data_IF_795095752021
#
_entry.id   IF_795095752021
#
_cell.length_a   1.000
_cell.length_b   1.000
_cell.length_c   1.000
_cell.angle_alpha   90.00
_cell.angle_beta   90.00
_cell.angle_gamma   90.00
#
_symmetry.space_group_name_H-M   'P 1'
#
loop_
_entity.id
_entity.type
_entity.pdbx_description
1 polymer ?
#
# COMPACT_ATOMS: atom_id res chain seq x y z
N UNK A 1 6.45 -10.30 3.88
CA UNK A 1 5.14 -10.25 4.04
C UNK A 1 5.03 -8.57 3.32
N UNK A 2 6.27 -7.91 3.23
CA UNK A 2 6.38 -6.82 2.32
C UNK A 2 6.14 -7.15 1.01
N UNK A 3 7.09 -8.49 0.47
CA UNK A 3 7.09 -8.29 -1.05
C UNK A 3 5.94 -8.81 -1.37
N UNK A 4 4.76 -8.42 -0.55
CA UNK A 4 3.31 -9.31 -1.63
C UNK A 4 2.94 -8.03 -1.31
N UNK A 5 3.31 -7.16 -0.89
CA UNK A 5 2.39 -5.14 -1.22
C UNK A 5 3.24 -4.76 -1.98
N UNK A 6 4.25 -4.42 -2.04
CA UNK A 6 4.92 -5.04 -3.62
C UNK A 6 4.43 -4.80 -4.46
N UNK A 7 4.15 -6.70 -4.64
CA UNK A 7 3.67 -7.04 -6.08
C UNK A 7 2.43 -6.53 -6.12
N UNK A 8 1.40 -6.61 -5.22
CA UNK A 8 0.06 -5.90 -5.53
C UNK A 8 0.44 -4.15 -5.74
N UNK A 9 0.60 -3.48 -5.55
CA UNK A 9 1.06 -2.59 -6.22
C UNK A 9 1.83 -2.06 -7.26
N UNK A 10 2.18 -3.38 -7.83
CA UNK A 10 3.32 -3.21 -8.78
C UNK A 10 1.76 -3.60 -10.26
N UNK A 11 1.36 -4.45 -9.56
CA UNK A 11 -0.16 -5.14 -10.54
C UNK A 11 -0.98 -4.17 -10.36
N UNK A 12 -1.74 -3.50 -10.04
CA UNK A 12 -2.50 -2.10 -9.58
C UNK A 12 -1.82 -1.13 -10.39
N UNK A 13 -0.44 -0.91 -9.97
CA UNK A 13 0.72 -0.02 -10.96
C UNK A 13 0.27 -0.55 -12.90
N UNK A 14 0.41 -1.34 -13.31
CA UNK A 14 0.51 -1.63 -14.41
C UNK A 14 -1.45 -1.52 -15.26
N UNK A 15 -2.04 -1.97 -14.40
CA UNK A 15 -3.14 -2.17 -14.98
C UNK A 15 -3.89 -0.23 -14.90
N UNK A 16 -3.90 -0.06 -13.69
CA UNK A 16 -4.57 1.37 -13.49
C UNK A 16 -3.91 2.41 -13.43
N UNK A 17 -2.39 2.39 -13.56
CA UNK A 17 -1.95 3.92 -13.63
C UNK A 17 -0.95 3.49 -14.79
N UNK A 18 -2.14 3.50 -16.03
CA UNK A 18 -1.40 3.57 -17.52
C UNK A 18 0.25 3.92 -17.90
N UNK A 19 0.48 4.87 -16.72
CA UNK A 19 2.27 5.70 -16.83
C UNK A 19 2.91 5.32 -14.92
N UNK A 20 4.04 4.44 -15.29
CA UNK A 20 4.78 4.06 -14.16
C UNK A 20 5.22 5.28 -13.30
N UNK A 21 4.82 6.22 -13.89
CA UNK A 21 5.12 7.95 -13.11
C UNK A 21 3.95 8.15 -12.64
N UNK A 22 3.03 7.87 -12.53
CA UNK A 22 1.68 8.18 -11.81
C UNK A 22 1.92 8.32 -10.41
N UNK A 23 1.69 9.73 -10.02
CA UNK A 23 1.47 10.42 -9.00
C UNK A 23 1.54 9.71 -7.74
N UNK A 24 0.03 8.76 -7.80
CA UNK A 24 -0.65 7.89 -7.45
C UNK A 24 0.64 6.40 -6.79
N UNK A 25 1.32 6.39 -7.73
CA UNK A 25 2.29 4.77 -7.73
C UNK A 25 3.11 5.27 -6.84
N UNK A 26 3.60 6.72 -6.99
CA UNK A 26 5.09 6.77 -6.21
C UNK A 26 4.34 6.71 -4.69
N UNK A 27 3.09 7.52 -4.79
CA UNK A 27 2.60 7.53 -3.29
C UNK A 27 2.62 6.20 -2.77
N UNK A 28 1.74 5.50 -3.27
CA UNK A 28 1.82 4.02 -2.52
C UNK A 28 2.75 3.19 -2.11
N UNK A 29 3.70 3.40 -3.81
CA UNK A 29 5.11 2.41 -3.08
C UNK A 29 6.35 3.62 -2.01
N UNK A 30 5.99 4.16 -1.73
CA UNK A 30 6.57 5.49 -0.68
C UNK A 30 6.00 5.00 1.10
N UNK A 31 4.37 4.78 0.59
CA UNK A 31 3.66 4.39 1.80
C UNK A 31 3.55 2.96 1.74
N UNK A 32 4.04 1.51 1.05
CA UNK A 32 4.25 0.33 1.01
C UNK A 32 6.05 0.51 2.60
N UNK A 33 7.08 1.52 2.13
CA UNK A 33 7.91 1.22 2.59
C UNK A 33 7.89 2.24 4.09
N UNK A 34 7.03 2.92 4.45
CA UNK A 34 6.95 3.80 5.19
C UNK A 34 6.22 3.43 6.79
N UNK A 35 7.20 2.73 7.28
CA UNK A 35 6.65 1.77 9.16
C UNK A 35 5.55 2.96 9.26
N UNK A 36 4.57 1.77 10.36
CA UNK A 36 3.18 2.87 10.66
C UNK A 36 3.67 3.42 12.18
N UNK A 37 4.94 3.19 13.01
CA UNK A 37 5.88 4.07 14.01
C UNK A 37 7.26 3.13 13.91
N UNK A 38 7.93 4.49 14.53
CA UNK A 38 9.51 3.80 14.51
C UNK A 38 9.64 2.83 14.91
N UNK A 39 10.54 1.96 14.40
CA UNK A 39 10.81 0.36 14.55
C UNK A 39 9.63 -0.88 14.23
N UNK A 40 8.48 -0.22 13.98
CA UNK A 40 7.43 -0.71 13.17
C UNK A 40 7.97 -2.00 12.09
N UNK A 41 8.27 -3.10 12.36
CA UNK A 41 8.81 -4.36 11.09
C UNK A 41 7.31 -5.05 10.62
N UNK A 42 5.88 -4.45 11.32
CA UNK A 42 5.03 -5.57 11.10
C UNK A 42 3.93 -4.54 10.04
N UNK A 43 4.05 -3.43 10.16
CA UNK A 43 3.04 -2.20 9.83
C UNK A 43 3.55 -1.19 9.04
N UNK A 44 3.31 -1.10 7.49
CA UNK A 44 3.90 -0.29 7.28
C UNK A 44 1.94 1.03 7.09
N UNK A 45 2.47 1.86 6.71
CA UNK A 45 1.37 3.15 6.27
C UNK A 45 0.10 2.96 5.06
N UNK A 46 1.13 1.77 4.24
CA UNK A 46 -0.27 0.95 3.43
C UNK A 46 -0.82 0.53 3.93
N UNK A 47 -0.09 -1.12 4.98
CA UNK A 47 -1.14 -2.06 5.43
C UNK A 47 -1.66 -1.38 6.13
N UNK A 48 -1.58 -0.37 6.67
CA UNK A 48 -2.80 0.45 7.86
C UNK A 48 -3.78 0.62 7.06
N UNK A 49 -3.79 1.41 6.27
CA UNK A 49 -4.94 2.08 5.56
C UNK A 49 -5.87 1.28 4.84
N UNK A 50 -5.13 -0.42 4.17
CA UNK A 50 -5.43 -1.07 3.64
C UNK A 50 -6.55 -1.71 4.71
N UNK A 51 -6.01 -2.46 6.00
CA UNK A 51 -6.80 -2.53 6.91
C UNK A 51 -7.81 -1.96 7.15
N UNK A 52 -7.69 -0.47 7.71
CA UNK A 52 -8.74 0.44 7.97
C UNK A 52 -10.03 0.03 7.17
N UNK A 53 -9.57 -0.02 5.82
CA UNK A 53 -10.81 0.02 4.33
C UNK A 53 -11.62 -1.09 4.56
N UNK A 54 -10.55 -2.42 4.59
CA UNK A 54 -11.47 -3.61 5.10
C UNK A 54 -12.19 -3.85 6.07
N UNK A 55 -11.78 -3.41 7.08
CA UNK A 55 -12.43 -3.00 8.16
C UNK A 55 -13.69 -2.33 8.32
N UNK A 56 -14.12 -1.37 7.37
CA UNK A 56 -15.19 -0.75 7.03
C UNK A 56 -15.89 -1.36 6.58
N UNK A 57 -15.54 -2.28 4.68
CA UNK A 57 -16.16 -2.77 4.34
C UNK A 57 -16.73 -3.81 5.29
N UNK A 58 -16.42 -4.80 5.83
CA UNK A 58 -16.60 -5.67 6.82
C UNK A 58 -17.99 -5.30 7.68
N UNK A 59 -17.65 -4.53 8.10
CA UNK A 59 -18.65 -3.84 9.41
C UNK A 59 -19.93 -2.68 8.99
N UNK A 60 -20.20 -2.52 7.41
CA UNK A 60 -20.65 -1.81 6.67
C UNK A 60 -22.27 -2.39 6.53
#
# INVERSE_FOLDING_TARGET
MEDQIEDMIRDVGQESFQQPHSHVYDTLKSDSKTPLFPDCTTFTRLSAVLRLMNLKEKNG
#
